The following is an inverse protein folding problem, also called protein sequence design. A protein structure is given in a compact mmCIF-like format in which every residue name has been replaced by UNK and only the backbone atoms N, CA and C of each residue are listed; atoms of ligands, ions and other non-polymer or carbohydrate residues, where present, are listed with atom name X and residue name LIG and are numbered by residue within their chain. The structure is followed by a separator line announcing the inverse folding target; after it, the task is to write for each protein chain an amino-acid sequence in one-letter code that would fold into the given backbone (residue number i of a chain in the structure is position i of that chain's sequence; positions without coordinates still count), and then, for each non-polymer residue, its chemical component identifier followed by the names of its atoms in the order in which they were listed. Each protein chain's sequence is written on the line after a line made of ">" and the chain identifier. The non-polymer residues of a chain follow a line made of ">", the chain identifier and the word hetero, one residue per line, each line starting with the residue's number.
data_IF_165521375826
#
_entry.id   IF_165521375826
#
_cell.length_a   1.000
_cell.length_b   1.000
_cell.length_c   1.000
_cell.angle_alpha   90.00
_cell.angle_beta   90.00
_cell.angle_gamma   90.00
#
_symmetry.space_group_name_H-M   'P 1'
#
loop_
_entity.id
_entity.type
_entity.pdbx_description
1 polymer ?
#
# COMPACT_ATOMS: atom_id res chain seq x y z
N UNK A 1 -14.09 -0.47 -4.66
CA UNK A 1 -12.67 0.20 -5.29
C UNK A 1 -11.54 -0.28 -3.96
N UNK A 2 -10.45 -0.20 -4.44
CA UNK A 2 -9.25 0.19 -3.23
C UNK A 2 -9.83 0.92 -1.98
N UNK A 3 -10.38 1.97 -2.11
CA UNK A 3 -10.85 2.40 -0.74
C UNK A 3 -11.80 2.17 -0.09
N UNK A 4 -12.58 0.79 -0.81
CA UNK A 4 -13.37 0.52 0.46
C UNK A 4 -12.70 -0.89 0.71
N UNK A 5 -11.92 -1.25 0.11
CA UNK A 5 -11.25 -2.52 0.52
C UNK A 5 -9.89 -2.47 2.02
N UNK A 6 -9.01 -1.52 1.60
CA UNK A 6 -8.51 -0.90 2.32
C UNK A 6 -8.96 -0.25 3.76
N UNK A 7 -9.92 0.68 3.52
CA UNK A 7 -10.52 0.87 4.66
C UNK A 7 -11.57 0.35 5.23
N UNK A 8 -11.83 -0.46 5.09
CA UNK A 8 -12.64 -1.90 5.79
C UNK A 8 -11.92 -2.48 6.60
N UNK A 9 -10.13 -3.09 5.91
CA UNK A 9 -9.76 -3.45 6.30
C UNK A 9 -8.81 -2.62 7.61
N UNK A 10 -8.69 -1.51 6.96
CA UNK A 10 -8.40 -0.84 8.37
C UNK A 10 -9.35 -0.19 9.61
N UNK A 11 -10.36 -0.28 9.36
CA UNK A 11 -11.43 -0.27 10.53
C UNK A 11 -11.53 -1.48 11.55
N UNK A 12 -11.32 -2.50 10.59
CA UNK A 12 -11.23 -3.76 11.23
C UNK A 12 -9.56 -4.31 11.51
N UNK A 13 -8.79 -3.46 11.66
CA UNK A 13 -7.48 -3.51 12.31
C UNK A 13 -7.41 -2.38 13.74
N UNK A 14 -8.30 -1.68 13.49
CA UNK A 14 -8.46 -0.31 14.90
C UNK A 14 -9.44 -1.29 15.73
N UNK A 15 -10.51 -2.14 15.28
CA UNK A 15 -11.39 -2.82 16.00
C UNK A 15 -10.86 -4.08 17.15
N UNK A 16 -9.81 -5.07 16.23
CA UNK A 16 -8.92 -6.13 16.61
C UNK A 16 -7.84 -5.67 17.48
N UNK A 17 -7.23 -4.75 17.54
CA UNK A 17 -5.86 -3.88 17.71
C UNK A 17 -5.90 -2.99 18.54
N UNK A 18 -5.29 -3.11 20.08
CA UNK A 18 -5.83 -1.80 21.16
C UNK A 18 -4.29 -1.08 20.54
N UNK A 19 -4.45 0.10 19.50
CA UNK A 19 -3.45 0.81 19.39
C UNK A 19 -2.64 1.62 19.93
N UNK A 20 -3.07 2.08 21.46
CA UNK A 20 -2.30 2.49 22.75
C UNK A 20 -1.30 1.73 22.70
N UNK A 21 -1.31 0.25 22.50
CA UNK A 21 0.02 -0.68 22.84
C UNK A 21 0.86 -0.41 21.29
N UNK A 22 0.31 -0.42 20.49
CA UNK A 22 1.37 0.32 19.45
C UNK A 22 2.59 1.02 19.64
N UNK A 23 3.57 0.74 19.29
CA UNK A 23 4.91 1.94 19.04
C UNK A 23 4.60 2.59 18.15
N UNK A 24 4.87 1.78 16.59
CA UNK A 24 4.99 2.68 15.58
C UNK A 24 4.37 2.26 14.34
N UNK A 25 3.71 2.64 13.81
CA UNK A 25 2.71 2.14 12.35
C UNK A 25 3.62 2.63 10.84
N UNK A 26 3.83 1.87 10.09
CA UNK A 26 4.75 1.95 8.94
C UNK A 26 3.56 1.51 7.57
N UNK A 27 4.06 2.71 6.81
CA UNK A 27 2.33 2.60 5.84
C UNK A 27 3.38 2.73 4.47
N UNK A 28 3.11 1.95 3.16
CA UNK A 28 3.90 2.02 2.48
C UNK A 28 3.01 0.88 1.31
N UNK A 29 3.39 0.97 -0.09
CA UNK A 29 3.22 0.51 -1.22
C UNK A 29 3.97 -0.92 -1.37
N UNK A 30 3.46 -1.74 -2.16
CA UNK A 30 4.17 -2.94 -2.45
C UNK A 30 5.34 -2.34 -3.79
N UNK A 31 6.63 -2.79 -3.67
CA UNK A 31 7.23 -2.76 -5.31
C UNK A 31 8.01 -4.13 -5.61
N UNK A 32 8.41 -4.58 -7.09
CA UNK A 32 8.35 -5.77 -7.51
C UNK A 32 9.65 -5.08 -8.61
N UNK A 33 10.53 -6.18 -8.85
CA UNK A 33 11.36 -6.15 -9.48
C UNK A 33 10.90 -5.80 -10.82
N UNK A 34 11.68 -4.76 -12.41
CA UNK A 34 10.88 -5.24 -13.27
C UNK A 34 11.38 -6.43 -14.02
N UNK A 35 12.31 -6.95 -13.71
CA UNK A 35 12.54 -8.68 -14.51
C UNK A 35 11.45 -9.46 -14.11
N UNK A 36 11.10 -9.66 -12.58
CA UNK A 36 10.09 -10.57 -12.26
C UNK A 36 8.71 -9.95 -12.77
N UNK A 37 8.69 -8.97 -13.75
CA UNK A 37 6.92 -8.83 -13.49
C UNK A 37 7.58 -9.19 -15.17
N UNK A 38 9.00 -8.69 -16.44
CA UNK A 38 8.82 -9.66 -16.74
C UNK A 38 8.75 -10.88 -17.23
N UNK A 39 9.17 -11.85 -16.51
CA UNK A 39 8.73 -12.95 -16.02
C UNK A 39 7.38 -13.60 -16.25
N UNK A 40 7.01 -12.57 -15.19
CA UNK A 40 5.39 -13.04 -14.95
C UNK A 40 4.27 -12.84 -16.46
N UNK A 41 4.79 -11.67 -17.52
CA UNK A 41 3.98 -11.58 -18.49
C UNK A 41 4.23 -12.54 -19.37
N UNK A 42 5.73 -12.97 -19.44
CA UNK A 42 5.67 -14.10 -20.42
C UNK A 42 4.77 -15.28 -19.68
N UNK A 43 5.09 -15.87 -18.65
CA UNK A 43 4.84 -16.75 -17.77
C UNK A 43 3.20 -17.31 -17.96
N UNK A 44 2.27 -15.97 -17.30
CA UNK A 44 1.02 -16.11 -16.80
C UNK A 44 0.23 -15.49 -17.75
N UNK A 45 0.16 -14.88 -18.92
CA UNK A 45 -0.84 -14.03 -19.32
C UNK A 45 -1.13 -13.12 -18.95
N UNK A 46 -1.89 -12.45 -19.51
CA UNK A 46 -2.63 -10.69 -19.89
C UNK A 46 -3.49 -10.76 -18.27
N UNK A 47 -2.98 -11.34 -17.62
CA UNK A 47 -3.80 -10.70 -16.23
C UNK A 47 -3.80 -9.39 -15.49
N UNK A 48 -4.47 -8.87 -15.15
CA UNK A 48 -4.81 -6.97 -14.85
C UNK A 48 -3.56 -7.27 -14.28
N UNK A 49 -3.09 -7.76 -13.00
CA UNK A 49 -1.93 -7.49 -11.90
C UNK A 49 -0.83 -6.95 -12.38
N UNK A 50 -0.60 -7.88 -13.87
CA UNK A 50 0.87 -7.76 -14.73
C UNK A 50 0.60 -6.75 -15.42
N UNK A 51 -0.62 -6.13 -15.71
CA UNK A 51 -0.47 -4.93 -16.90
C UNK A 51 -0.84 -4.12 -16.35
N UNK A 52 -0.50 -3.28 -15.19
CA UNK A 52 -1.21 -2.43 -14.70
C UNK A 52 -0.03 -1.43 -14.72
N UNK A 53 -0.14 0.04 -15.09
CA UNK A 53 0.88 0.78 -15.66
C UNK A 53 2.03 1.23 -14.91
N UNK A 54 2.26 0.75 -13.97
CA UNK A 54 3.68 0.83 -12.99
C UNK A 54 5.07 1.89 -13.31
N UNK A 55 5.17 2.54 -12.50
CA UNK A 55 6.35 3.35 -12.87
C UNK A 55 7.89 2.44 -12.59
N UNK A 56 8.91 2.61 -13.31
CA UNK A 56 10.04 2.06 -12.92
C UNK A 56 10.75 2.86 -11.86
N UNK A 57 11.34 3.11 -10.95
CA UNK A 57 12.47 3.48 -10.58
C UNK A 57 13.76 2.64 -9.83
N UNK A 58 14.61 2.69 -10.41
CA UNK A 58 15.94 2.14 -9.68
C UNK A 58 15.68 0.74 -10.15
N UNK A 59 15.05 0.24 -11.31
CA UNK A 59 14.97 -1.58 -11.61
C UNK A 59 13.54 -2.14 -10.66
N UNK A 60 12.45 -1.54 -9.41
CA UNK A 60 11.66 -1.55 -9.51
C UNK A 60 10.64 -0.81 -9.92
N UNK A 61 9.14 -1.80 -9.78
CA UNK A 61 8.28 -1.60 -10.35
C UNK A 61 7.28 -1.27 -9.14
N UNK A 62 6.67 0.00 -9.34
CA UNK A 62 5.70 0.69 -8.11
C UNK A 62 4.57 1.79 -8.60
N UNK A 63 3.48 1.86 -7.87
CA UNK A 63 2.54 2.65 -8.08
C UNK A 63 3.10 3.92 -8.41
N UNK A 64 2.11 4.65 -8.74
CA UNK A 64 2.63 6.18 -9.62
C UNK A 64 2.35 7.17 -8.16
N UNK A 65 3.64 7.84 -8.09
CA UNK A 65 3.17 8.54 -6.78
C UNK A 65 1.67 9.41 -6.10
N UNK A 66 1.19 9.63 -7.24
CA UNK A 66 -0.67 10.34 -6.75
C UNK A 66 -1.34 8.88 -6.09
N UNK A 67 -1.12 7.68 -6.82
CA UNK A 67 -1.59 7.04 -6.93
C UNK A 67 -1.53 5.84 -5.20
N UNK A 68 -0.02 5.98 -5.01
CA UNK A 68 0.73 5.75 -3.97
C UNK A 68 0.17 6.53 -2.84
N UNK A 69 0.16 7.78 -2.64
CA UNK A 69 0.06 9.09 -1.57
C UNK A 69 -1.30 8.51 -1.41
N UNK A 70 -2.63 8.61 -2.25
CA UNK A 70 -3.65 8.13 -2.32
C UNK A 70 -3.79 7.20 -1.26
N UNK A 71 -3.26 6.33 -1.65
CA UNK A 71 -3.29 4.75 -0.94
C UNK A 71 -3.19 4.69 0.11
N UNK A 72 -1.42 5.69 0.71
CA UNK A 72 -1.13 5.36 1.92
C UNK A 72 -1.85 6.25 2.88
N UNK A 73 -2.44 7.63 2.41
CA UNK A 73 -2.98 8.77 3.04
C UNK A 73 -4.59 8.10 3.68
N UNK A 74 -5.25 7.16 2.68
CA UNK A 74 -6.72 6.53 3.23
C UNK A 74 -6.43 6.07 4.67
N UNK A 75 -5.33 4.97 4.73
CA UNK A 75 -4.95 4.15 6.01
C UNK A 75 -4.17 5.40 6.38
N UNK A 76 -3.43 5.83 6.74
CA UNK A 76 -2.82 6.89 7.64
C UNK A 76 -3.93 7.78 8.44
N UNK A 77 -5.07 8.63 7.70
CA UNK A 77 -6.41 9.41 8.04
C UNK A 77 -6.89 8.55 8.75
N UNK A 78 -7.04 7.63 8.59
CA UNK A 78 -7.95 6.84 9.37
C UNK A 78 -7.34 6.14 10.93
N UNK A 79 -6.25 6.14 10.81
CA UNK A 79 -5.43 5.94 11.78
C UNK A 79 -4.98 6.87 12.97
N UNK A 80 -5.09 8.41 11.98
CA UNK A 80 -4.69 9.36 13.12
C UNK A 80 -5.68 9.62 14.49
N UNK A 81 -6.85 9.39 14.10
CA UNK A 81 -7.95 9.06 14.99
C UNK A 81 -7.87 8.64 16.51
N UNK A 82 -6.50 7.33 16.37
CA UNK A 82 -6.53 6.43 17.00
C UNK A 82 -5.27 6.32 17.76
N UNK A 83 -4.11 6.90 17.36
CA UNK A 83 -2.92 7.02 17.34
C UNK A 83 -2.37 8.29 17.24
N UNK A 84 -1.32 8.67 18.03
CA UNK A 84 -0.54 9.98 17.40
C UNK A 84 0.07 9.86 16.25
N UNK A 85 -0.11 10.69 15.63
CA UNK A 85 0.59 11.00 13.87
C UNK A 85 1.87 10.81 13.61
N UNK A 86 2.49 11.35 15.09
CA UNK A 86 4.61 11.15 15.00
C UNK A 86 4.92 10.00 15.28
N UNK A 87 3.45 8.76 15.20
CA UNK A 87 4.02 7.25 15.49
C UNK A 87 3.76 6.62 14.04
N UNK A 88 3.34 7.55 13.05
CA UNK A 88 3.05 6.92 11.48
C UNK A 88 3.81 7.35 10.54
N UNK A 89 4.53 6.43 9.84
CA UNK A 89 5.75 6.62 9.16
C UNK A 89 5.07 5.92 7.57
N UNK A 90 5.08 6.83 6.69
CA UNK A 90 4.77 6.65 5.22
C UNK A 90 5.73 6.44 4.42
N UNK A 91 5.85 5.32 3.59
CA UNK A 91 7.23 5.09 2.65
C UNK A 91 6.89 4.96 1.36
#
# INVERSE_FOLDING_TARGET
>A
GFEEIYGSMTDEIIRRIDLSLVRDISIGSFRISKEYIKQMRRNSGYSSSVMFPFVNEGGYLMYPEDLRNKMTDLISNKLEGHIDGTRIYKA
#
